data_IF_180991484400
#
_entry.id   IF_180991484400
#
_cell.length_a   1.000
_cell.length_b   1.000
_cell.length_c   1.000
_cell.angle_alpha   90.00
_cell.angle_beta   90.00
_cell.angle_gamma   90.00
#
_symmetry.space_group_name_H-M   'P 1'
#
loop_
_entity.id
_entity.type
_entity.pdbx_description
1 polymer ?
#
# COMPACT_ATOMS: atom_id res chain seq x y z
N UNK A 1 -23.58 12.67 10.72
CA UNK A 1 -25.05 12.69 10.95
C UNK A 1 -25.32 13.53 9.68
N UNK A 2 -26.25 13.13 8.54
CA UNK A 2 -27.06 14.25 8.12
C UNK A 2 -27.68 13.49 7.40
N UNK A 3 -28.53 14.54 6.99
CA UNK A 3 -30.17 14.31 6.82
C UNK A 3 -29.78 13.49 4.84
N UNK A 4 -30.84 12.92 4.41
CA UNK A 4 -30.80 12.37 2.46
C UNK A 4 -30.93 13.80 2.10
N UNK A 5 -30.22 14.30 1.10
CA UNK A 5 -30.12 15.04 0.34
C UNK A 5 -29.36 16.17 0.89
N UNK A 6 -28.45 16.03 1.81
CA UNK A 6 -27.62 16.49 2.09
C UNK A 6 -26.21 16.85 1.33
N UNK A 7 -25.69 18.10 1.04
CA UNK A 7 -24.31 18.57 0.60
C UNK A 7 -23.12 18.60 1.09
N UNK A 8 -23.44 17.72 3.03
CA UNK A 8 -22.61 18.23 3.71
C UNK A 8 -22.71 16.85 4.64
N UNK A 9 -21.92 16.26 5.53
CA UNK A 9 -21.85 15.42 6.48
C UNK A 9 -20.71 16.06 7.57
N UNK A 10 -21.58 16.06 8.76
CA UNK A 10 -20.85 16.37 9.89
C UNK A 10 -20.32 15.23 10.91
N UNK A 11 -19.11 14.97 11.27
CA UNK A 11 -18.45 14.13 11.70
C UNK A 11 -17.66 14.75 12.96
N UNK A 12 -17.92 13.89 13.81
CA UNK A 12 -16.77 13.35 15.15
C UNK A 12 -16.05 13.04 15.11
N UNK A 13 -15.05 13.97 15.71
CA UNK A 13 -13.12 13.05 15.59
C UNK A 13 -13.01 12.86 17.15
N UNK A 14 -12.31 12.19 17.21
CA UNK A 14 -11.74 11.84 18.56
C UNK A 14 -11.36 13.52 19.32
N UNK A 15 -11.72 13.56 20.86
CA UNK A 15 -10.33 14.97 21.12
C UNK A 15 -8.94 14.80 20.91
N UNK A 16 -8.41 15.85 20.33
CA UNK A 16 -7.02 15.91 19.83
C UNK A 16 -6.56 15.58 18.70
N UNK A 17 -7.45 15.11 17.52
CA UNK A 17 -6.81 15.23 16.39
C UNK A 17 -7.26 16.35 15.73
N UNK A 18 -5.87 17.32 15.18
CA UNK A 18 -6.03 18.49 14.44
C UNK A 18 -6.31 17.78 13.17
N UNK A 19 -6.61 18.53 12.46
CA UNK A 19 -7.44 18.52 11.36
C UNK A 19 -7.15 19.65 10.17
N UNK A 20 -5.98 19.72 9.39
CA UNK A 20 -5.74 20.67 8.38
C UNK A 20 -6.60 21.08 7.25
N UNK A 21 -6.79 22.45 7.38
CA UNK A 21 -7.83 22.93 6.10
C UNK A 21 -7.14 21.99 5.23
N UNK A 22 -8.51 21.45 4.56
CA UNK A 22 -8.63 20.81 3.07
C UNK A 22 -7.72 19.54 2.76
N UNK A 23 -7.28 18.96 4.40
CA UNK A 23 -6.16 17.87 4.35
C UNK A 23 -7.17 16.30 4.03
N UNK A 24 -8.55 16.20 3.54
CA UNK A 24 -8.86 15.33 2.70
C UNK A 24 -9.66 15.84 1.82
N UNK A 25 -9.32 16.69 1.27
CA UNK A 25 -10.18 17.09 0.29
C UNK A 25 -9.73 16.35 -1.02
N UNK A 26 -10.65 16.22 -2.32
CA UNK A 26 -10.52 15.16 -3.42
C UNK A 26 -9.88 13.56 -2.79
N UNK A 27 -10.33 13.53 -1.25
CA UNK A 27 -10.22 11.74 -1.30
C UNK A 27 -11.64 11.85 -0.94
N UNK A 28 -12.10 10.69 -0.52
CA UNK A 28 -13.16 10.01 -0.13
C UNK A 28 -13.64 10.00 1.59
N UNK A 29 -15.04 9.59 1.81
CA UNK A 29 -15.71 9.27 2.90
C UNK A 29 -16.71 8.51 2.82
N UNK A 30 -16.26 7.09 3.45
CA UNK A 30 -17.50 5.93 3.06
C UNK A 30 -17.62 5.45 5.06
N UNK A 31 -19.05 4.85 4.72
CA UNK A 31 -19.80 4.77 5.97
C UNK A 31 -19.75 3.01 5.78
N UNK A 32 -18.91 2.59 7.07
CA UNK A 32 -18.39 1.69 7.36
C UNK A 32 -19.24 0.69 8.37
N UNK A 33 -20.08 1.43 8.88
CA UNK A 33 -21.53 0.89 10.09
C UNK A 33 -22.63 1.86 10.14
N UNK A 34 -23.85 1.24 10.97
CA UNK A 34 -25.03 1.24 10.97
C UNK A 34 -25.93 2.36 9.36
N UNK A 35 -26.47 3.28 9.68
CA UNK A 35 -27.28 4.41 8.64
C UNK A 35 -26.89 4.61 7.68
N UNK A 36 -26.58 4.09 6.28
CA UNK A 36 -26.01 4.66 5.51
C UNK A 36 -24.77 3.52 4.90
N UNK A 37 -24.03 2.48 6.08
CA UNK A 37 -23.41 1.46 5.34
C UNK A 37 -23.01 1.01 4.08
N UNK A 38 -21.99 1.14 3.37
CA UNK A 38 -21.57 0.45 2.35
C UNK A 38 -21.55 1.95 1.25
N UNK A 39 -22.04 2.92 1.56
CA UNK A 39 -21.99 4.77 0.94
C UNK A 39 -20.97 5.05 1.12
N UNK A 40 -20.04 5.36 -0.28
CA UNK A 40 -18.73 6.26 -0.16
C UNK A 40 -19.27 7.87 -1.27
N UNK A 41 -18.56 8.51 -0.69
CA UNK A 41 -18.76 10.28 -1.14
C UNK A 41 -17.36 10.89 -1.14
N UNK A 42 -17.75 11.58 -2.47
CA UNK A 42 -16.42 12.53 -2.70
C UNK A 42 -16.08 13.82 -1.95
N UNK A 43 -15.18 13.86 -0.97
CA UNK A 43 -14.61 15.22 -0.12
C UNK A 43 -14.89 16.10 -1.15
N UNK A 44 -14.89 17.53 -1.02
CA UNK A 44 -14.67 18.78 -1.61
C UNK A 44 -13.96 19.27 -0.95
N UNK A 45 -13.88 19.17 0.20
CA UNK A 45 -13.29 20.51 1.15
C UNK A 45 -13.85 20.20 2.80
N UNK A 46 -12.78 21.03 3.36
CA UNK A 46 -13.37 21.36 5.19
C UNK A 46 -12.74 21.65 5.68
N UNK A 47 -13.25 22.72 6.53
CA UNK A 47 -12.36 23.02 7.55
C UNK A 47 -11.32 22.91 8.33
N UNK A 48 -10.27 23.59 8.76
CA UNK A 48 -9.11 23.08 9.56
C UNK A 48 -9.44 23.14 11.20
N UNK A 49 -9.36 22.58 11.88
CA UNK A 49 -9.44 22.54 13.32
C UNK A 49 -8.71 21.78 14.35
N UNK A 50 -8.62 22.22 15.72
CA UNK A 50 -7.69 21.35 16.52
C UNK A 50 -8.08 21.63 17.92
N UNK A 51 -7.57 20.96 18.60
CA UNK A 51 -7.99 20.86 20.15
C UNK A 51 -8.96 20.70 20.58
N UNK A 52 -9.83 21.57 21.38
CA UNK A 52 -11.45 21.03 21.58
C UNK A 52 -12.14 20.78 20.46
N UNK A 53 -12.14 21.29 19.43
CA UNK A 53 -12.97 20.90 18.24
C UNK A 53 -12.62 19.46 17.63
N UNK A 54 -13.91 19.24 17.97
CA UNK A 54 -14.21 17.57 17.85
C UNK A 54 -15.49 17.63 16.69
N UNK A 55 -15.64 18.59 16.12
CA UNK A 55 -16.86 18.48 15.61
C UNK A 55 -16.98 19.01 14.38
N UNK A 56 -16.49 18.28 12.78
CA UNK A 56 -16.13 19.01 11.93
C UNK A 56 -17.15 18.97 10.33
N UNK A 57 -17.51 19.68 9.68
CA UNK A 57 -18.13 19.94 8.65
C UNK A 57 -17.59 19.47 7.56
N UNK A 58 -17.84 18.50 6.76
CA UNK A 58 -17.33 17.71 5.38
C UNK A 58 -18.33 18.18 4.10
N UNK A 59 -17.76 18.79 3.71
CA UNK A 59 -18.32 19.42 2.54
C UNK A 59 -18.40 17.87 1.57
N UNK A 60 -19.55 17.61 0.78
CA UNK A 60 -19.41 16.40 -0.25
C UNK A 60 -19.78 16.87 -1.85
N UNK A 61 -19.50 16.08 -2.74
CA UNK A 61 -19.71 16.60 -3.76
C UNK A 61 -21.24 16.38 -4.43
N UNK A 62 -21.89 15.09 -4.42
CA UNK A 62 -23.35 14.18 -4.62
C UNK A 62 -23.66 14.40 -3.03
N UNK A 63 -25.19 14.74 -3.44
CA UNK A 63 -25.62 14.95 -1.99
C UNK A 63 -26.09 13.23 -1.38
N UNK A 64 -26.16 13.31 0.01
CA UNK A 64 -26.32 11.75 0.98
C UNK A 64 -27.73 11.10 0.42
N UNK A 65 -27.22 10.05 -0.07
CA UNK A 65 -28.46 9.28 -0.35
C UNK A 65 -29.23 8.67 0.79
N UNK A 66 -28.73 7.97 1.80
CA UNK A 66 -29.45 7.42 2.75
C UNK A 66 -28.70 8.20 4.03
N UNK A 67 -29.92 8.70 4.98
CA UNK A 67 -29.74 9.73 6.05
C UNK A 67 -28.79 9.12 7.10
N UNK A 68 -27.74 9.65 7.53
CA UNK A 68 -26.76 8.93 8.30
C UNK A 68 -27.43 9.87 9.88
N UNK A 69 -27.02 9.16 11.03
CA UNK A 69 -27.87 9.03 12.20
C UNK A 69 -25.84 9.61 12.79
N UNK A 70 -26.17 9.56 14.45
CA UNK A 70 -25.02 10.16 15.29
C UNK A 70 -24.19 8.59 15.46
N UNK A 71 -25.28 7.51 15.20
CA UNK A 71 -24.82 6.05 15.40
C UNK A 71 -23.79 5.80 13.78
N UNK A 72 -24.20 6.20 12.71
CA UNK A 72 -23.28 5.77 11.30
C UNK A 72 -21.61 6.43 11.97
N UNK A 73 -20.87 5.65 11.55
CA UNK A 73 -19.40 5.35 11.12
C UNK A 73 -18.95 5.32 10.24
N UNK A 74 -18.32 6.21 10.10
CA UNK A 74 -17.64 6.26 8.50
C UNK A 74 -15.66 6.58 8.74
N UNK A 75 -15.27 6.71 7.50
CA UNK A 75 -13.43 6.54 7.86
C UNK A 75 -13.67 7.78 6.51
N UNK A 76 -12.54 8.41 6.68
CA UNK A 76 -12.23 9.51 6.48
C UNK A 76 -10.69 9.53 5.61
N UNK A 77 -10.70 9.05 4.39
CA UNK A 77 -9.35 8.46 3.71
C UNK A 77 -8.70 10.24 2.65
N UNK A 78 -7.55 9.91 2.76
CA UNK A 78 -6.62 11.04 2.00
C UNK A 78 -6.58 10.83 0.84
N UNK A 79 -7.08 12.18 -0.66
CA UNK A 79 -6.14 11.28 -1.62
C UNK A 79 -4.88 11.09 -1.83
N UNK A 80 -4.91 9.55 -2.97
CA UNK A 80 -3.69 8.94 -2.73
C UNK A 80 -2.57 9.70 -3.90
N UNK A 81 -3.09 11.06 -4.62
CA UNK A 81 -1.89 11.82 -5.01
C UNK A 81 -1.71 12.89 -4.85
N UNK A 82 -1.88 13.45 -3.42
CA UNK A 82 -1.56 14.75 -2.73
C UNK A 82 -0.51 14.32 -2.06
N UNK A 83 0.47 15.31 -2.09
CA UNK A 83 1.66 15.13 -1.27
C UNK A 83 2.67 14.15 -1.42
N UNK A 84 2.52 13.90 -2.66
CA UNK A 84 3.10 11.97 -3.42
C UNK A 84 5.20 12.22 -3.32
N UNK A 85 5.71 11.47 -2.48
CA UNK A 85 7.05 11.19 -2.65
C UNK A 85 7.46 10.13 -3.43
N UNK A 86 8.82 10.03 -3.87
CA UNK A 86 9.64 9.04 -4.30
C UNK A 86 9.62 7.97 -3.13
N UNK A 87 8.72 6.64 -3.49
CA UNK A 87 9.13 5.82 -2.60
C UNK A 87 10.66 5.05 -2.17
N UNK A 88 10.75 5.11 -1.13
CA UNK A 88 11.97 4.26 -0.73
C UNK A 88 12.05 3.56 0.64
N UNK A 89 12.33 1.96 0.30
CA UNK A 89 12.74 1.30 1.81
C UNK A 89 12.01 0.33 1.79
N UNK A 90 10.04 0.77 1.83
CA UNK A 90 9.43 0.30 2.52
C UNK A 90 8.67 -0.18 0.96
N UNK A 91 9.07 -1.67 0.98
CA UNK A 91 7.55 -2.09 -0.51
C UNK A 91 6.27 -2.30 -0.77
N UNK A 92 5.40 -2.05 1.07
CA UNK A 92 3.86 -1.86 0.87
C UNK A 92 3.62 -0.41 0.95
N UNK A 93 4.34 0.91 0.13
CA UNK A 93 3.68 2.10 0.19
C UNK A 93 3.31 1.76 -0.80
N UNK A 94 1.53 2.83 -0.61
CA UNK A 94 1.07 2.79 -1.92
C UNK A 94 1.26 3.44 -2.80
N UNK A 95 1.95 3.11 -3.98
CA UNK A 95 2.25 3.78 -5.50
C UNK A 95 1.20 4.48 -6.38
N UNK A 96 1.56 5.67 -6.36
CA UNK A 96 0.34 6.74 -7.22
C UNK A 96 0.40 6.52 -8.45
N UNK A 97 1.73 5.83 -9.27
CA UNK A 97 2.40 5.78 -10.29
C UNK A 97 3.55 6.15 -10.47
N UNK A 98 3.78 6.14 -11.83
CA UNK A 98 4.93 6.53 -12.50
C UNK A 98 5.15 7.80 -13.37
N UNK A 99 5.90 9.09 -13.04
CA UNK A 99 6.13 10.19 -13.40
C UNK A 99 6.98 10.27 -14.55
N UNK A 100 6.20 10.48 -16.03
CA UNK A 100 7.08 10.59 -16.98
C UNK A 100 7.90 11.46 -17.44
N UNK A 101 8.25 12.49 -16.75
CA UNK A 101 8.99 13.42 -16.69
C UNK A 101 9.36 14.14 -15.29
N UNK A 102 10.65 14.57 -15.03
CA UNK A 102 10.86 15.21 -13.43
C UNK A 102 10.27 16.24 -13.04
N UNK A 103 9.54 16.56 -11.97
CA UNK A 103 8.58 17.19 -11.35
C UNK A 103 9.42 18.31 -10.44
N UNK A 104 8.98 19.92 -10.12
CA UNK A 104 9.24 20.89 -9.65
C UNK A 104 8.36 20.39 -7.96
N UNK A 105 8.81 20.40 -6.98
CA UNK A 105 8.20 20.32 -5.37
C UNK A 105 7.03 21.07 -6.06
N UNK A 106 5.69 20.55 -5.17
CA UNK A 106 4.40 21.79 -5.22
C UNK A 106 3.66 21.65 -6.58
N UNK A 107 4.15 21.13 -7.71
CA UNK A 107 3.44 21.08 -8.70
C UNK A 107 2.38 19.96 -9.03
N UNK A 108 1.55 19.98 -10.07
CA UNK A 108 0.57 19.17 -10.35
C UNK A 108 1.30 18.56 -11.35
N UNK A 109 0.89 17.07 -11.91
CA UNK A 109 1.80 16.21 -12.82
C UNK A 109 0.93 15.16 -13.39
N UNK A 110 1.21 14.68 -14.93
CA UNK A 110 0.40 13.31 -15.01
C UNK A 110 0.96 11.97 -14.23
N UNK A 111 0.24 11.29 -13.43
CA UNK A 111 1.43 10.26 -13.25
C UNK A 111 0.87 9.03 -14.40
N UNK A 112 1.52 8.46 -14.41
CA UNK A 112 1.16 6.76 -15.07
C UNK A 112 0.77 5.96 -14.14
N UNK A 113 -0.77 4.95 -14.64
CA UNK A 113 -0.82 4.45 -13.68
C UNK A 113 -0.96 3.11 -14.04
N UNK A 114 -0.91 3.09 -15.25
CA UNK A 114 -1.04 1.76 -16.23
C UNK A 114 -0.09 1.84 -17.40
N UNK A 115 0.31 0.84 -18.13
CA UNK A 115 0.77 0.49 -19.18
C UNK A 115 2.47 0.47 -19.64
N UNK A 116 3.17 0.60 -20.09
CA UNK A 116 4.88 0.60 -20.54
C UNK A 116 5.22 2.34 -20.28
N UNK A 117 6.00 1.99 -19.08
CA UNK A 117 6.62 2.79 -18.33
C UNK A 117 7.82 2.63 -18.10
N UNK A 118 8.64 4.04 -18.05
CA UNK A 118 10.59 3.63 -17.96
C UNK A 118 10.80 3.70 -16.69
N UNK A 119 11.52 3.17 -15.95
CA UNK A 119 11.93 2.72 -14.58
C UNK A 119 13.12 3.10 -14.60
N UNK A 120 13.92 3.51 -13.43
CA UNK A 120 14.94 3.22 -12.80
C UNK A 120 15.35 1.77 -12.48
N UNK A 121 15.90 1.13 -12.80
CA UNK A 121 16.66 -0.28 -12.79
C UNK A 121 17.29 -0.58 -11.20
N UNK A 122 17.21 -1.42 -10.60
CA UNK A 122 17.88 -1.84 -9.50
C UNK A 122 18.07 -3.02 -9.39
N UNK A 123 19.30 -3.75 -9.29
CA UNK A 123 20.10 -5.44 -9.32
C UNK A 123 19.57 -5.69 -10.83
N UNK A 124 19.24 -7.21 -11.26
CA UNK A 124 18.96 -7.43 -12.30
C UNK A 124 17.56 -8.00 -12.57
N UNK A 125 16.82 -6.73 -13.57
CA UNK A 125 14.84 -7.42 -13.59
C UNK A 125 15.37 -8.63 -15.16
N UNK A 126 14.55 -9.17 -15.43
CA UNK A 126 14.07 -10.56 -15.86
C UNK A 126 13.03 -10.17 -17.06
N UNK A 127 13.45 -9.99 -18.51
CA UNK A 127 11.93 -10.38 -19.27
C UNK A 127 10.70 -11.17 -18.72
N UNK A 128 9.49 -10.44 -18.40
CA UNK A 128 8.50 -11.14 -18.11
C UNK A 128 8.22 -11.73 -16.86
N UNK A 129 9.50 -10.77 -16.11
CA UNK A 129 8.93 -11.39 -14.38
C UNK A 129 8.25 -10.43 -13.67
N UNK A 130 7.52 -10.56 -12.52
CA UNK A 130 7.09 -9.33 -12.11
C UNK A 130 7.96 -8.24 -11.72
N UNK A 131 7.82 -7.27 -11.26
CA UNK A 131 8.71 -5.97 -10.39
C UNK A 131 8.00 -5.67 -9.07
N UNK A 132 8.85 -5.22 -8.41
CA UNK A 132 8.33 -4.49 -7.21
C UNK A 132 9.29 -3.23 -7.04
N UNK A 133 8.80 -2.29 -6.02
CA UNK A 133 10.06 -1.32 -5.68
C UNK A 133 10.79 -1.46 -4.93
N UNK A 134 11.98 -1.16 -5.68
CA UNK A 134 13.76 -1.12 -4.86
C UNK A 134 13.00 -0.80 -3.12
N UNK A 135 14.02 -1.88 -2.16
CA UNK A 135 14.14 -1.06 -0.71
C UNK A 135 15.40 -0.49 -0.49
N UNK A 136 16.45 -0.68 -1.77
CA UNK A 136 17.74 -0.17 -2.06
C UNK A 136 18.29 1.24 -2.42
N UNK A 137 16.64 1.56 -3.62
CA UNK A 137 17.63 2.64 -4.15
C UNK A 137 15.95 3.44 -4.31
N UNK A 138 15.91 4.84 -3.90
CA UNK A 138 14.64 5.48 -4.30
C UNK A 138 13.85 5.66 -5.38
N UNK A 139 12.84 5.56 -5.89
CA UNK A 139 12.12 5.75 -7.13
C UNK A 139 12.58 4.64 -8.23
N UNK A 140 13.58 3.42 -7.54
CA UNK A 140 13.34 2.03 -8.90
C UNK A 140 12.76 0.97 -8.64
N UNK A 141 12.84 -0.28 -9.49
CA UNK A 141 12.47 -1.02 -9.67
C UNK A 141 13.14 -2.01 -9.23
N UNK A 142 12.92 -3.40 -8.63
CA UNK A 142 13.81 -4.44 -8.81
C UNK A 142 12.40 -5.60 -9.01
N UNK A 143 13.55 -6.51 -8.82
CA UNK A 143 12.59 -8.15 -9.20
C UNK A 143 11.77 -8.70 -7.78
N UNK A 144 10.63 -9.05 -8.36
CA UNK A 144 9.60 -9.22 -7.45
C UNK A 144 10.06 -10.25 -6.20
N UNK A 145 10.36 -10.31 -4.80
CA UNK A 145 10.22 -10.70 -4.59
C UNK A 145 9.19 -11.75 -3.90
N UNK A 146 9.16 -13.06 -3.52
CA UNK A 146 8.55 -13.67 -2.74
C UNK A 146 9.16 -14.32 -1.14
N UNK A 147 7.87 -13.84 -0.43
CA UNK A 147 8.09 -14.21 0.72
C UNK A 147 8.33 -15.84 1.31
N UNK A 148 8.72 -16.76 1.82
CA UNK A 148 8.79 -17.58 2.66
C UNK A 148 8.89 -17.62 3.70
N UNK A 149 8.10 -17.88 4.61
CA UNK A 149 7.94 -17.86 5.98
C UNK A 149 8.82 -18.73 6.81
N UNK A 150 10.02 -17.98 7.26
CA UNK A 150 11.04 -18.87 8.22
C UNK A 150 10.55 -19.41 9.58
N UNK A 151 11.28 -20.43 10.23
CA UNK A 151 11.04 -20.60 11.35
C UNK A 151 11.43 -19.47 12.48
N UNK A 152 10.83 -19.54 13.68
CA UNK A 152 11.43 -18.40 14.69
C UNK A 152 12.57 -18.05 15.10
N UNK A 153 13.29 -17.09 15.23
CA UNK A 153 15.13 -16.69 15.35
C UNK A 153 16.03 -17.26 13.94
N UNK A 154 15.16 -17.58 13.05
CA UNK A 154 16.19 -17.09 11.49
C UNK A 154 15.85 -16.37 11.02
N UNK A 155 16.89 -15.69 10.34
CA UNK A 155 17.35 -14.14 9.54
C UNK A 155 16.97 -14.74 8.27
N UNK A 156 15.84 -14.10 7.76
CA UNK A 156 15.17 -14.53 6.44
C UNK A 156 16.03 -13.81 5.12
N UNK A 157 16.22 -14.91 4.36
CA UNK A 157 17.51 -14.78 3.34
C UNK A 157 17.40 -14.94 1.94
N UNK A 158 17.79 -14.00 1.15
CA UNK A 158 17.33 -13.85 -0.65
C UNK A 158 18.07 -15.04 -0.99
N UNK A 159 16.95 -16.13 -1.05
CA UNK A 159 17.66 -17.55 -2.45
C UNK A 159 17.83 -16.69 -4.00
N UNK A 160 18.85 -16.20 -4.32
CA UNK A 160 19.42 -15.26 -5.96
C UNK A 160 19.39 -17.30 -6.39
N UNK A 161 18.83 -17.26 -7.46
CA UNK A 161 19.28 -18.28 -8.32
C UNK A 161 20.81 -18.38 -8.89
N UNK A 162 21.68 -19.26 -8.37
CA UNK A 162 23.42 -18.98 -8.08
C UNK A 162 24.30 -18.45 -6.97
N UNK A 163 23.35 -18.09 -6.05
CA UNK A 163 24.30 -17.87 -4.99
C UNK A 163 24.42 -18.52 -3.60
N UNK A 164 25.68 -18.92 -3.15
CA UNK A 164 26.18 -19.79 -2.56
C UNK A 164 25.89 -19.06 -0.90
N UNK A 165 25.72 -20.09 0.00
CA UNK A 165 24.84 -19.86 1.54
C UNK A 165 25.25 -18.36 2.34
N UNK A 166 26.71 -17.83 1.83
CA UNK A 166 27.27 -17.09 2.86
C UNK A 166 27.62 -15.90 2.48
N UNK A 167 27.03 -15.18 1.41
CA UNK A 167 27.35 -14.00 0.53
C UNK A 167 26.23 -13.02 0.42
N UNK A 168 24.87 -13.63 1.07
CA UNK A 168 23.48 -12.69 0.79
C UNK A 168 23.08 -11.69 1.78
N UNK A 169 23.18 -10.64 1.47
CA UNK A 169 22.57 -10.08 2.97
C UNK A 169 21.20 -10.25 3.24
N UNK A 170 21.00 -10.15 4.63
CA UNK A 170 20.40 -10.32 5.74
C UNK A 170 19.19 -9.67 5.71
N UNK A 171 17.43 -9.70 5.81
CA UNK A 171 16.58 -8.47 6.11
C UNK A 171 15.64 -8.98 7.33
N UNK A 172 15.40 -7.82 7.83
CA UNK A 172 14.66 -7.85 9.13
C UNK A 172 13.57 -7.49 8.93
N UNK A 173 12.56 -8.85 8.72
CA UNK A 173 11.04 -8.81 8.70
C UNK A 173 10.12 -8.24 9.71
N UNK A 174 9.31 -6.97 9.13
CA UNK A 174 8.51 -5.78 10.33
C UNK A 174 7.39 -6.50 10.08
N UNK A 175 7.00 -7.48 9.09
CA UNK A 175 5.19 -7.84 8.59
C UNK A 175 4.53 -8.83 9.16
N UNK A 176 5.37 -9.96 9.84
CA UNK A 176 4.63 -11.12 10.52
C UNK A 176 5.05 -11.07 11.87
N UNK A 177 4.26 -10.80 12.83
CA UNK A 177 4.27 -10.81 14.24
C UNK A 177 3.32 -11.88 14.43
N UNK A 178 2.63 -12.38 14.31
CA UNK A 178 1.46 -13.28 14.43
C UNK A 178 1.46 -14.47 14.40
N UNK A 179 2.46 -15.13 14.71
CA UNK A 179 2.48 -16.60 14.66
C UNK A 179 1.42 -17.15 15.87
N UNK A 180 0.33 -17.98 14.58
CA UNK A 180 0.35 -19.33 15.13
C UNK A 180 1.61 -20.22 16.66
N UNK A 181 1.31 -19.71 17.59
CA UNK A 181 2.15 -20.83 18.62
C UNK A 181 1.84 -22.06 18.32
N UNK A 182 2.48 -22.64 17.17
CA UNK A 182 2.19 -24.34 17.85
C UNK A 182 3.28 -25.14 18.50
N UNK A 183 3.42 -25.36 19.90
CA UNK A 183 4.57 -25.91 20.48
C UNK A 183 3.41 -27.66 19.99
N UNK A 184 4.28 -28.02 18.91
CA UNK A 184 4.36 -29.61 18.66
C UNK A 184 5.36 -30.31 19.06
N UNK A 185 5.75 -31.12 19.49
CA UNK A 185 6.69 -31.53 19.34
C UNK A 185 6.35 -33.14 18.73
N UNK A 186 7.89 -32.80 17.67
CA UNK A 186 8.07 -34.07 16.84
C UNK A 186 7.34 -35.12 17.29
N UNK A 187 6.28 -36.32 16.91
CA UNK A 187 5.93 -37.25 16.95
C UNK A 187 7.05 -38.21 16.25
N UNK A 188 7.90 -39.18 15.95
CA UNK A 188 8.53 -40.11 15.22
C UNK A 188 7.73 -41.41 15.21
N UNK A 189 6.62 -41.20 14.93
CA UNK A 189 5.73 -42.84 14.93
C UNK A 189 4.96 -42.35 13.51
N UNK A 190 4.43 -41.10 12.93
CA UNK A 190 3.95 -41.47 11.54
C UNK A 190 5.02 -41.44 10.18
N UNK A 191 4.92 -42.41 9.29
CA UNK A 191 5.46 -42.64 8.36
C UNK A 191 4.88 -41.67 7.57
N UNK A 192 3.25 -41.19 7.58
CA UNK A 192 2.66 -40.72 6.65
C UNK A 192 3.17 -39.17 6.25
N UNK A 193 4.09 -38.56 7.15
CA UNK A 193 3.78 -36.76 7.32
C UNK A 193 4.77 -37.09 5.72
N UNK A 194 4.65 -36.71 5.02
CA UNK A 194 5.56 -35.94 3.55
C UNK A 194 5.06 -34.72 3.94
N UNK A 195 6.87 -34.72 4.19
CA UNK A 195 7.40 -33.30 4.21
C UNK A 195 6.47 -32.02 4.36
N UNK A 196 6.40 -31.64 5.49
CA UNK A 196 5.71 -30.03 5.64
C UNK A 196 6.12 -28.98 5.42
N UNK A 197 6.05 -29.04 3.83
CA UNK A 197 6.48 -27.87 3.01
C UNK A 197 5.54 -28.06 2.04
N UNK A 198 4.72 -28.94 1.94
CA UNK A 198 2.96 -29.13 0.92
C UNK A 198 2.28 -27.56 0.81
N UNK A 199 2.88 -26.44 0.68
CA UNK A 199 2.02 -25.38 0.69
C UNK A 199 2.06 -24.20 1.33
N UNK A 200 3.15 -23.99 1.75
CA UNK A 200 3.24 -22.45 2.32
C UNK A 200 2.94 -21.46 1.67
N UNK A 201 2.23 -20.93 1.95
CA UNK A 201 1.44 -19.96 1.58
C UNK A 201 2.59 -18.67 1.23
N UNK A 202 2.55 -18.78 -0.47
CA UNK A 202 3.74 -17.97 -0.49
C UNK A 202 3.30 -15.87 -0.68
N UNK A 203 3.31 -15.39 0.17
CA UNK A 203 2.56 -13.78 -0.35
C UNK A 203 3.40 -13.16 -0.96
N UNK A 204 3.15 -12.52 -2.29
CA UNK A 204 3.84 -11.97 -3.04
C UNK A 204 4.19 -10.38 -2.75
N UNK A 205 5.31 -10.19 -2.86
CA UNK A 205 5.36 -8.72 -2.37
C UNK A 205 4.33 -7.34 -3.25
N UNK A 206 4.16 -6.58 -3.01
CA UNK A 206 3.14 -5.65 -4.14
C UNK A 206 3.97 -5.94 -5.52
N UNK A 207 3.04 -6.38 -6.31
CA UNK A 207 3.36 -6.64 -8.04
C UNK A 207 2.98 -5.00 -8.41
N UNK A 208 4.15 -4.40 -8.92
CA UNK A 208 3.46 -3.04 -9.36
C UNK A 208 3.18 -3.60 -11.44
N UNK A 209 3.82 -4.82 -11.63
CA UNK A 209 3.71 -4.63 -13.46
C UNK A 209 4.85 -5.84 -13.47
N UNK A 210 5.43 -6.23 -14.56
CA UNK A 210 6.47 -6.95 -14.97
C UNK A 210 7.30 -6.27 -16.03
N UNK A 211 8.52 -6.89 -16.01
CA UNK A 211 9.15 -6.38 -16.75
C UNK A 211 9.33 -6.71 -18.66
N UNK A 212 9.33 -5.55 -19.22
CA UNK A 212 9.33 -5.80 -20.64
C UNK A 212 10.54 -5.90 -21.11
N UNK A 213 11.56 -5.15 -20.63
CA UNK A 213 13.08 -5.08 -21.08
C UNK A 213 13.58 -4.44 -20.42
N UNK A 214 14.51 -5.49 -20.04
CA UNK A 214 15.49 -5.01 -18.80
C UNK A 214 17.04 -4.55 -18.97
N UNK A 215 17.39 -3.26 -18.28
CA UNK A 215 18.79 -2.94 -18.98
C UNK A 215 19.43 -3.62 -17.50
N UNK A 216 20.90 -2.68 -17.21
CA UNK A 216 22.01 -2.99 -16.29
C UNK A 216 21.45 -1.74 -15.03
N UNK A 217 21.76 -2.05 -13.90
CA UNK A 217 21.10 -1.95 -12.34
C UNK A 217 20.99 -0.89 -12.27
N UNK A 218 21.82 0.53 -12.95
CA UNK A 218 21.58 2.23 -12.91
C UNK A 218 21.31 2.59 -14.15
N UNK A 219 20.59 1.78 -15.19
CA UNK A 219 19.78 2.18 -16.14
C UNK A 219 18.00 2.23 -16.33
N UNK A 220 17.40 3.13 -16.89
CA UNK A 220 16.25 2.58 -17.14
C UNK A 220 15.63 1.59 -18.12
N UNK A 221 15.32 0.57 -17.19
CA UNK A 221 14.06 -0.47 -17.91
C UNK A 221 12.80 -0.18 -18.31
N UNK A 222 12.38 -0.87 -19.07
CA UNK A 222 10.56 -0.63 -19.78
C UNK A 222 9.96 -2.08 -18.98
N UNK A 223 8.86 -1.36 -17.86
CA UNK A 223 8.00 -2.22 -17.47
C UNK A 223 6.43 -2.14 -18.00
N UNK A 224 6.15 -3.00 -17.62
CA UNK A 224 4.60 -2.49 -18.02
C UNK A 224 4.02 -2.51 -16.24
N UNK A 225 3.09 -1.23 -16.22
CA UNK A 225 2.33 -0.92 -14.83
C UNK A 225 1.02 -1.77 -14.74
N UNK A 226 0.67 -2.39 -13.72
CA UNK A 226 -0.46 -2.18 -13.26
C UNK A 226 -1.14 -2.20 -12.59
N UNK A 227 -1.03 -1.12 -11.81
CA UNK A 227 -1.72 -0.10 -10.55
C UNK A 227 -3.12 0.06 -11.58
N UNK A 228 -4.58 -0.50 -10.64
CA UNK A 228 -5.59 -0.48 -10.96
C UNK A 228 -6.23 -0.26 -9.68
#
# INVERSE_FOLDING_TARGET
AAPAGASSIIVTLDRGDPMSLDEYKHGYIYVNDAAGEGYMYDVVGHPGGGGEDTTKKIDIKDPVVVALTTSSQATLTKNIYDGVNRPYGDPWDIIAGVAPVSIPAEHYFWCQVQGPAVVLQEGGLFAGRGVMLSQRKSGAVEVLKQVIPVLSGSAGRELRGGASPKEVPTYTQKAVEIRHITDYPFDPVDPEVLTKFSGQATIPERVLGYCINPRVGTEHALIYLTLS
#
